data_IF_929015381428
#
_entry.id   IF_929015381428
#
_cell.length_a   1.000
_cell.length_b   1.000
_cell.length_c   1.000
_cell.angle_alpha   90.00
_cell.angle_beta   90.00
_cell.angle_gamma   90.00
#
_symmetry.space_group_name_H-M   'P 1'
#
loop_
_entity.id
_entity.type
_entity.pdbx_description
1 polymer ?
#
# COMPACT_ATOMS: atom_id res chain seq x y z
N UNK A 1 21.64 33.26 4.84
CA UNK A 1 23.17 34.26 4.23
C UNK A 1 22.61 35.29 3.69
N UNK A 2 23.09 36.30 3.96
CA UNK A 2 23.18 37.84 3.40
C UNK A 2 24.00 37.83 2.00
N UNK A 3 24.46 37.77 0.90
CA UNK A 3 24.83 38.16 0.24
C UNK A 3 25.63 39.86 0.01
N UNK A 4 26.69 40.34 -0.32
CA UNK A 4 26.87 41.26 -0.37
C UNK A 4 26.33 42.35 -1.36
N UNK A 5 25.23 41.79 -2.29
CA UNK A 5 24.19 42.43 -3.35
C UNK A 5 23.26 42.36 -2.85
N UNK A 6 22.50 41.98 -1.39
CA UNK A 6 21.47 41.71 -1.06
C UNK A 6 21.03 40.73 -1.07
N UNK A 7 21.29 39.48 -1.75
CA UNK A 7 20.37 38.61 -2.09
C UNK A 7 20.52 37.45 -0.60
N UNK A 8 19.63 37.22 -0.25
CA UNK A 8 19.50 36.21 0.96
C UNK A 8 19.65 34.74 0.88
N UNK A 9 20.64 33.99 1.18
CA UNK A 9 20.71 33.07 0.56
C UNK A 9 19.94 31.66 1.98
N UNK A 10 19.66 30.92 1.67
CA UNK A 10 18.99 29.51 2.81
C UNK A 10 19.67 28.55 2.47
N UNK A 11 20.05 27.84 3.57
CA UNK A 11 20.49 26.82 3.25
C UNK A 11 19.12 25.47 3.94
N UNK A 12 18.78 24.31 3.16
CA UNK A 12 17.76 23.97 3.54
C UNK A 12 18.30 22.62 3.31
N UNK A 13 18.10 21.61 4.04
CA UNK A 13 18.11 20.37 3.86
C UNK A 13 17.56 19.56 2.41
N UNK A 14 18.44 18.84 1.71
CA UNK A 14 18.45 18.31 0.30
C UNK A 14 16.80 17.59 0.46
N UNK A 15 16.85 16.55 2.19
CA UNK A 15 15.61 15.76 1.97
C UNK A 15 14.92 16.80 3.20
N UNK A 16 14.01 17.81 3.38
CA UNK A 16 13.56 18.24 4.13
C UNK A 16 13.21 16.94 5.00
N UNK A 17 12.47 17.28 6.83
CA UNK A 17 12.66 16.01 7.69
C UNK A 17 11.09 16.06 7.62
N UNK A 18 10.09 14.52 7.42
CA UNK A 18 9.43 14.51 6.91
C UNK A 18 8.31 14.15 8.35
N UNK A 19 7.29 15.23 8.20
CA UNK A 19 6.50 15.08 9.36
C UNK A 19 5.23 13.85 9.55
N UNK A 20 5.53 12.91 10.57
CA UNK A 20 5.09 11.55 10.57
C UNK A 20 4.29 11.90 11.88
N UNK A 21 2.64 12.03 11.60
CA UNK A 21 1.40 12.76 13.09
C UNK A 21 1.85 11.44 13.76
N UNK A 22 1.70 11.78 15.29
CA UNK A 22 1.33 10.76 16.31
C UNK A 22 0.23 9.88 15.76
N UNK A 23 0.43 8.38 16.00
CA UNK A 23 -0.27 7.51 15.75
C UNK A 23 -1.95 7.38 16.91
N UNK A 24 -2.69 7.56 16.35
CA UNK A 24 -4.48 7.41 16.92
C UNK A 24 -4.33 5.86 16.82
N UNK A 25 -4.13 5.00 17.64
CA UNK A 25 -4.61 3.72 17.38
C UNK A 25 -6.26 3.09 17.55
N UNK A 26 -6.76 2.71 16.75
CA UNK A 26 -8.18 2.77 16.56
C UNK A 26 -8.05 1.14 15.87
N UNK A 27 -9.36 0.59 16.37
CA UNK A 27 -10.14 -0.19 15.26
C UNK A 27 -11.06 0.16 14.39
N UNK A 28 -10.70 -0.16 12.86
CA UNK A 28 -11.26 0.16 11.87
C UNK A 28 -11.58 -0.65 11.24
N UNK A 29 -12.78 -0.93 10.55
CA UNK A 29 -13.66 -1.71 9.45
C UNK A 29 -14.27 -1.04 8.99
N UNK A 30 -13.47 -0.70 7.23
CA UNK A 30 -14.42 -0.31 6.25
C UNK A 30 -14.99 -1.05 5.41
N UNK A 31 -16.08 -1.21 4.81
CA UNK A 31 -17.15 -1.81 4.12
C UNK A 31 -17.53 -1.22 3.05
N UNK A 32 -17.12 -2.17 1.95
CA UNK A 32 -17.73 -1.97 0.03
C UNK A 32 -19.12 -1.55 0.42
N UNK A 33 -19.55 -0.66 0.09
CA UNK A 33 -20.88 0.20 -0.52
C UNK A 33 -21.07 -1.33 -1.52
N UNK A 34 -22.13 -1.67 -1.25
CA UNK A 34 -23.43 -2.78 -2.58
C UNK A 34 -24.09 -1.92 -3.26
N UNK A 35 -24.41 -2.55 -4.28
CA UNK A 35 -25.15 -1.78 -4.44
C UNK A 35 -25.49 -0.43 -5.48
N UNK A 36 -24.30 0.18 -5.01
CA UNK A 36 -24.12 1.45 -5.12
C UNK A 36 -23.24 2.27 -6.60
N UNK A 37 -22.37 1.13 -6.62
CA UNK A 37 -21.72 1.05 -7.93
C UNK A 37 -20.67 1.85 -7.80
N UNK A 38 -20.07 2.60 -8.56
CA UNK A 38 -18.78 3.85 -8.86
C UNK A 38 -19.21 5.35 -7.80
N UNK A 39 -20.39 5.23 -6.81
CA UNK A 39 -20.56 6.21 -6.32
C UNK A 39 -19.87 6.39 -5.06
N UNK A 40 -19.39 5.32 -4.88
CA UNK A 40 -18.38 5.20 -3.14
C UNK A 40 -17.43 5.96 -3.42
N UNK A 41 -16.81 5.91 -4.37
CA UNK A 41 -15.94 6.46 -5.28
C UNK A 41 -15.83 8.31 -5.40
N UNK A 42 -15.13 9.17 -4.36
CA UNK A 42 -14.95 10.25 -4.62
C UNK A 42 -14.20 10.91 -5.46
N UNK A 43 -14.17 11.93 -6.44
CA UNK A 43 -13.28 12.43 -8.16
C UNK A 43 -11.71 12.44 -7.16
N UNK A 44 -10.86 12.81 -7.97
CA UNK A 44 -9.41 12.70 -7.25
C UNK A 44 -8.89 13.28 -8.71
N UNK A 45 -7.12 13.30 -8.51
CA UNK A 45 -6.13 13.65 -9.62
C UNK A 45 -6.22 12.66 -10.97
N UNK A 46 -6.24 13.30 -12.11
CA UNK A 46 -6.28 13.02 -13.33
C UNK A 46 -7.25 11.67 -13.50
N UNK A 47 -8.12 12.78 -14.02
CA UNK A 47 -9.67 11.42 -13.19
C UNK A 47 -9.58 10.46 -12.73
N UNK A 48 -8.97 10.08 -11.75
CA UNK A 48 -9.14 9.29 -11.03
C UNK A 48 -9.96 8.85 -10.38
N UNK A 49 -10.55 8.21 -9.51
CA UNK A 49 -11.37 8.14 -8.52
C UNK A 49 -11.28 7.13 -7.06
N UNK A 50 -11.35 8.21 -5.84
CA UNK A 50 -10.65 7.58 -4.58
C UNK A 50 -11.95 7.00 -3.45
N UNK A 51 -11.52 5.67 -3.17
CA UNK A 51 -12.61 5.56 -1.80
C UNK A 51 -11.46 5.06 -0.65
N UNK A 52 -11.76 5.85 0.78
CA UNK A 52 -10.70 5.93 1.55
C UNK A 52 -10.83 4.84 2.49
N UNK A 53 -9.63 4.09 3.26
CA UNK A 53 -10.25 2.82 3.49
C UNK A 53 -10.00 2.70 5.16
N UNK A 54 -9.31 4.27 5.39
CA UNK A 54 -9.30 4.55 6.69
C UNK A 54 -9.71 5.68 7.01
N UNK A 55 -10.73 5.92 6.95
CA UNK A 55 -11.62 7.43 7.21
C UNK A 55 -10.84 8.44 8.28
N UNK A 56 -10.06 8.15 9.07
CA UNK A 56 -9.90 8.89 10.29
C UNK A 56 -7.83 9.17 9.76
N UNK A 57 -7.38 8.23 9.44
CA UNK A 57 -6.37 8.00 8.65
C UNK A 57 -5.45 7.97 9.91
N UNK A 58 -6.14 7.26 11.27
CA UNK A 58 -5.25 6.63 12.39
C UNK A 58 -4.27 8.15 13.16
N UNK A 59 -4.92 9.18 12.60
CA UNK A 59 -4.71 10.77 13.15
C UNK A 59 -3.74 11.50 12.32
N UNK A 60 -4.04 10.51 10.81
CA UNK A 60 -2.83 11.13 9.96
C UNK A 60 -1.78 10.35 9.78
N UNK A 61 -1.80 9.45 10.31
CA UNK A 61 -0.34 8.88 9.93
C UNK A 61 -0.17 7.68 9.23
N UNK A 62 -1.35 6.82 8.93
CA UNK A 62 -1.64 6.18 7.68
C UNK A 62 -2.57 6.83 6.65
N UNK A 63 -2.49 6.53 5.48
CA UNK A 63 -3.57 6.31 4.17
C UNK A 63 -3.64 5.20 3.66
N UNK A 64 -4.70 4.60 3.58
CA UNK A 64 -5.09 3.19 2.58
C UNK A 64 -6.05 3.82 1.88
N UNK A 65 -6.23 3.42 0.39
CA UNK A 65 -7.00 3.93 -0.29
C UNK A 65 -7.19 2.86 -2.07
N UNK A 66 -8.73 3.05 -2.00
CA UNK A 66 -8.76 2.24 -3.14
C UNK A 66 -9.49 3.13 -4.13
N UNK A 67 -8.48 2.86 -5.61
CA UNK A 67 -8.19 4.06 -6.37
C UNK A 67 -9.02 3.17 -7.65
N UNK A 68 -9.82 3.95 -8.45
CA UNK A 68 -10.65 3.62 -9.83
C UNK A 68 -9.72 4.63 -10.91
N UNK A 69 -9.61 3.69 -11.52
CA UNK A 69 -9.00 4.40 -13.16
C UNK A 69 -10.51 3.98 -13.90
N UNK A 70 -11.66 4.93 -14.17
CA UNK A 70 -12.73 4.19 -15.07
C UNK A 70 -12.37 4.21 -16.48
N UNK A 71 -11.73 4.88 -16.67
CA UNK A 71 -11.66 4.79 -18.82
C UNK A 71 -10.44 4.29 -18.95
N UNK A 72 -10.45 3.13 -19.76
CA UNK A 72 -9.10 2.68 -20.75
C UNK A 72 -8.54 3.63 -21.23
N UNK A 73 -7.15 3.43 -21.71
CA UNK A 73 -6.08 4.16 -22.37
C UNK A 73 -5.21 4.80 -21.79
N UNK A 74 -4.87 5.83 -22.36
CA UNK A 74 -3.94 6.67 -22.06
C UNK A 74 -4.28 7.52 -21.01
N UNK A 75 -3.23 7.87 -19.73
CA UNK A 75 -3.63 8.30 -18.47
C UNK A 75 -2.75 9.58 -18.89
N UNK A 76 -3.46 10.65 -18.16
CA UNK A 76 -3.16 12.59 -18.51
C UNK A 76 -2.25 12.73 -16.96
N UNK A 77 -1.83 11.56 -17.18
CA UNK A 77 -0.80 11.93 -15.36
C UNK A 77 1.09 12.39 -16.69
N UNK A 78 1.44 13.38 -14.92
CA UNK A 78 2.76 13.91 -15.38
C UNK A 78 4.11 12.82 -14.44
N UNK A 79 5.34 13.31 -14.52
CA UNK A 79 6.59 12.43 -13.92
C UNK A 79 6.09 13.34 -12.48
N UNK A 80 6.43 12.91 -11.77
CA UNK A 80 6.04 13.56 -10.00
C UNK A 80 6.80 12.27 -9.31
N UNK A 81 6.65 13.18 -7.48
CA UNK A 81 7.62 11.88 -6.75
C UNK A 81 6.54 12.52 -5.71
N UNK A 82 6.73 11.62 -4.57
CA UNK A 82 6.56 12.03 -2.95
C UNK A 82 7.30 11.95 -2.34
N UNK A 83 7.55 13.23 -1.56
CA UNK A 83 8.52 12.95 0.46
C UNK A 83 7.24 12.06 1.24
N UNK A 84 7.72 10.72 1.48
CA UNK A 84 7.04 9.67 1.55
C UNK A 84 7.48 8.74 2.20
N UNK A 85 7.50 8.41 3.50
CA UNK A 85 8.30 7.20 4.66
C UNK A 85 7.78 5.30 3.69
N UNK A 86 6.73 5.59 3.33
CA UNK A 86 6.28 4.20 2.94
C UNK A 86 4.96 4.62 2.17
N UNK A 87 5.38 3.76 0.92
CA UNK A 87 4.11 3.83 -0.13
C UNK A 87 4.11 2.30 -0.92
N UNK A 88 3.09 1.68 -1.33
CA UNK A 88 2.83 0.94 -2.04
C UNK A 88 1.58 0.76 -2.70
N UNK A 89 1.80 0.28 -4.13
CA UNK A 89 0.71 -0.19 -5.02
C UNK A 89 0.44 -1.34 -5.49
N UNK A 90 -0.98 -1.98 -5.21
CA UNK A 90 -1.32 -2.96 -5.32
C UNK A 90 -1.81 -3.39 -6.52
N UNK A 91 -1.61 -4.01 -8.01
CA UNK A 91 -3.09 -4.12 -8.65
C UNK A 91 -4.43 -5.21 -8.41
N UNK A 92 -5.43 -4.49 -8.13
CA UNK A 92 -6.31 -5.12 -7.07
C UNK A 92 -7.52 -5.60 -8.39
N UNK A 93 -7.59 -5.28 -9.47
CA UNK A 93 -8.30 -5.51 -10.55
C UNK A 93 -7.76 -4.72 -11.79
N UNK A 94 -7.68 -5.41 -13.25
CA UNK A 94 -7.35 -5.05 -14.27
C UNK A 94 -5.75 -4.77 -14.65
N UNK A 95 -5.51 -4.24 -15.43
CA UNK A 95 -3.73 -3.46 -15.41
C UNK A 95 -3.57 -2.27 -15.55
N UNK A 96 -1.86 -1.43 -14.95
CA UNK A 96 -1.81 -0.12 -15.83
C UNK A 96 0.21 -0.26 -16.23
N UNK A 97 -0.04 0.25 -16.96
CA UNK A 97 1.27 0.73 -17.28
C UNK A 97 1.87 1.47 -17.04
N UNK A 98 3.12 1.70 -16.01
CA UNK A 98 4.00 2.89 -15.20
C UNK A 98 5.10 3.17 -15.72
N UNK A 99 5.62 3.89 -15.86
CA UNK A 99 7.11 4.28 -16.10
C UNK A 99 7.64 4.91 -14.87
N UNK A 100 9.26 4.28 -14.22
CA UNK A 100 9.69 4.50 -12.95
C UNK A 100 11.00 5.23 -13.84
N UNK A 101 11.70 5.94 -12.60
CA UNK A 101 12.82 6.48 -12.85
C UNK A 101 14.49 5.51 -12.65
N UNK A 102 15.18 5.75 -13.54
CA UNK A 102 15.91 3.92 -13.41
C UNK A 102 15.13 2.71 -13.42
N UNK A 103 14.55 2.53 -13.66
CA UNK A 103 14.18 1.56 -13.72
C UNK A 103 13.65 0.45 -15.06
N UNK A 104 14.33 1.03 -16.49
CA UNK A 104 14.43 0.55 -17.17
C UNK A 104 13.10 1.15 -18.21
N UNK A 105 11.95 0.15 -18.82
CA UNK A 105 11.33 0.40 -19.74
C UNK A 105 10.35 0.14 -19.06
N UNK A 106 8.87 0.80 -19.80
CA UNK A 106 8.09 1.01 -18.72
C UNK A 106 7.52 -0.68 -18.37
N UNK A 107 7.03 -0.62 -17.19
CA UNK A 107 6.72 -1.63 -16.67
C UNK A 107 5.04 -2.01 -16.84
N UNK A 108 4.29 -3.18 -17.24
CA UNK A 108 3.01 -3.46 -16.86
C UNK A 108 3.05 -4.18 -15.28
N UNK A 109 2.09 -3.12 -14.66
CA UNK A 109 1.34 -4.10 -13.50
C UNK A 109 -0.19 -4.77 -13.88
N UNK A 110 -0.36 -5.89 -13.26
CA UNK A 110 -1.20 -7.09 -13.38
C UNK A 110 -2.12 -7.15 -12.20
N UNK A 111 -3.39 -8.04 -12.25
CA UNK A 111 -3.93 -8.15 -10.94
C UNK A 111 -3.18 -9.07 -10.45
N UNK A 112 -2.72 -8.74 -8.84
CA UNK A 112 -1.72 -9.85 -8.14
C UNK A 112 -0.68 -9.37 -8.16
N UNK A 113 -0.41 -8.33 -8.83
CA UNK A 113 1.17 -7.41 -8.86
C UNK A 113 1.48 -6.37 -7.96
N UNK A 114 2.35 -5.77 -7.34
CA UNK A 114 2.83 -5.01 -6.29
C UNK A 114 4.29 -4.37 -6.62
N UNK A 115 3.84 -2.63 -6.63
CA UNK A 115 5.18 -1.79 -6.44
C UNK A 115 5.10 -1.33 -5.53
N UNK A 116 6.13 -1.47 -4.58
CA UNK A 116 6.77 -0.58 -3.40
C UNK A 116 7.69 0.62 -4.49
N UNK A 117 7.11 2.02 -4.02
CA UNK A 117 7.49 3.41 -4.55
C UNK A 117 8.14 4.14 -3.41
N UNK A 118 9.76 3.74 -3.14
CA UNK A 118 10.39 4.72 -2.48
C UNK A 118 10.24 6.18 -2.07
N UNK A 119 10.46 6.75 -1.03
CA UNK A 119 10.65 8.44 -1.34
C UNK A 119 11.29 8.74 -2.30
N UNK A 120 10.52 10.05 -2.95
CA UNK A 120 11.63 10.74 -4.09
C UNK A 120 11.70 9.93 -5.74
N UNK A 121 11.22 8.68 -5.61
CA UNK A 121 11.48 7.82 -7.12
C UNK A 121 10.49 8.98 -8.05
N UNK A 122 10.51 9.22 -9.42
CA UNK A 122 9.88 10.08 -10.01
C UNK A 122 9.43 8.70 -10.64
N UNK A 123 8.26 8.94 -11.38
CA UNK A 123 7.18 8.19 -11.68
C UNK A 123 6.00 8.81 -12.68
N UNK A 124 5.22 8.01 -13.23
CA UNK A 124 4.19 8.53 -14.27
C UNK A 124 3.62 7.33 -14.55
N UNK A 125 1.88 7.66 -14.17
CA UNK A 125 0.92 6.34 -15.11
C UNK A 125 1.25 7.05 -16.76
N UNK A 126 0.87 6.07 -17.80
CA UNK A 126 1.11 6.07 -19.04
C UNK A 126 -0.31 5.22 -19.20
N UNK A 127 -0.79 4.33 -18.75
CA UNK A 127 -1.96 3.86 -20.01
C UNK A 127 -1.99 2.41 -18.26
N UNK A 128 -3.91 2.78 -18.68
CA UNK A 128 -4.72 1.75 -17.36
C UNK A 128 -5.46 1.05 -18.66
N UNK A 129 -5.88 -0.31 -17.88
CA UNK A 129 -7.22 -0.88 -18.65
C UNK A 129 -8.46 -0.32 -18.14
N UNK A 130 -9.30 -0.53 -18.91
CA UNK A 130 -10.97 -0.32 -18.37
C UNK A 130 -11.29 -0.51 -17.03
N UNK A 131 -11.53 0.51 -16.45
CA UNK A 131 -12.26 0.24 -14.78
C UNK A 131 -10.86 -0.64 -13.87
N UNK A 132 -9.82 -0.02 -14.11
CA UNK A 132 -8.76 -0.47 -13.01
C UNK A 132 -8.78 0.10 -12.11
N UNK A 133 -8.07 -1.10 -11.00
CA UNK A 133 -8.30 -0.68 -9.88
C UNK A 133 -6.75 -1.09 -9.16
N UNK A 134 -6.94 -0.16 -8.11
CA UNK A 134 -5.50 -0.48 -7.05
C UNK A 134 -5.56 -0.32 -5.45
N UNK A 135 -5.42 -0.70 -5.03
CA UNK A 135 -4.83 -0.76 -3.31
C UNK A 135 -3.75 -0.05 -3.30
N UNK A 136 -3.85 1.43 -2.69
CA UNK A 136 -2.56 2.25 -2.14
C UNK A 136 -2.26 2.21 -0.84
N UNK A 137 -1.59 2.14 -0.29
CA UNK A 137 -1.15 2.34 1.45
C UNK A 137 0.18 3.41 1.55
N UNK A 138 -0.04 3.89 2.28
CA UNK A 138 1.34 5.11 2.43
C UNK A 138 1.26 5.33 4.26
N UNK A 139 2.60 6.29 4.45
CA UNK A 139 2.56 6.46 5.71
C UNK A 139 3.83 7.91 5.13
N UNK A 140 3.19 9.06 5.60
CA UNK A 140 2.02 9.67 6.42
C UNK A 140 0.91 9.70 5.35
N UNK A 141 -0.09 9.89 6.13
CA UNK A 141 -1.34 10.16 4.80
C UNK A 141 -1.34 11.47 4.17
N UNK A 142 -0.77 12.61 4.73
CA UNK A 142 -0.72 13.66 4.39
C UNK A 142 1.13 13.80 3.78
N UNK A 143 1.28 13.97 2.37
CA UNK A 143 2.79 13.80 2.00
C UNK A 143 2.74 14.55 0.47
N UNK A 144 3.93 15.32 0.63
CA UNK A 144 4.22 16.25 -0.81
C UNK A 144 4.12 15.42 -2.15
N UNK A 145 3.05 16.16 -2.42
CA UNK A 145 3.46 15.34 -4.47
C UNK A 145 4.32 16.53 -5.13
N UNK A 146 5.60 16.06 -5.60
CA UNK A 146 5.86 17.64 -6.44
C UNK A 146 6.16 16.65 -8.12
N UNK A 147 5.74 17.87 -8.71
CA UNK A 147 5.69 17.82 -10.33
C UNK A 147 7.14 17.87 -11.01
N UNK A 148 7.45 17.00 -11.85
CA UNK A 148 9.09 16.97 -12.85
C UNK A 148 9.30 17.25 -13.74
N UNK A 149 8.56 18.46 -14.27
CA UNK A 149 8.48 18.57 -15.49
C UNK A 149 9.56 18.68 -16.44
N UNK A 150 11.01 18.62 -16.10
CA UNK A 150 12.54 18.66 -16.94
C UNK A 150 12.77 17.08 -17.01
N UNK A 151 11.89 16.20 -16.01
CA UNK A 151 12.39 14.42 -16.57
C UNK A 151 11.53 14.07 -17.36
N UNK A 152 12.09 13.41 -17.99
CA UNK A 152 11.30 12.44 -18.87
C UNK A 152 11.69 10.98 -18.26
N UNK A 153 10.41 10.65 -18.62
CA UNK A 153 10.45 8.60 -18.21
C UNK A 153 9.84 8.21 -19.33
N UNK A 154 9.89 7.07 -20.04
CA UNK A 154 11.52 6.32 -19.12
C UNK A 154 13.31 7.14 -19.48
N UNK A 155 13.83 6.76 -18.26
CA UNK A 155 14.99 7.31 -18.88
C UNK A 155 16.13 6.26 -19.49
N UNK A 156 15.79 5.57 -20.01
CA UNK A 156 16.55 4.53 -20.48
C UNK A 156 17.98 4.09 -20.11
N UNK A 157 17.43 4.01 -18.35
CA UNK A 157 18.52 3.47 -18.00
C UNK A 157 17.66 2.62 -16.72
N UNK A 158 18.58 1.46 -16.43
CA UNK A 158 18.24 0.30 -15.62
C UNK A 158 19.23 -0.06 -14.62
N UNK A 159 19.05 0.69 -13.32
CA UNK A 159 19.22 0.67 -11.87
C UNK A 159 18.94 -0.07 -10.94
N UNK A 160 18.43 -1.58 -11.18
CA UNK A 160 17.81 -1.87 -10.08
C UNK A 160 18.19 -1.70 -8.43
N UNK A 161 19.19 -1.58 -8.34
CA UNK A 161 19.37 -1.83 -7.02
C UNK A 161 19.89 -0.31 -6.12
N UNK A 162 19.06 0.56 -7.02
CA UNK A 162 19.57 2.68 -6.84
C UNK A 162 18.78 2.43 -5.44
N UNK A 163 19.37 2.83 -4.28
CA UNK A 163 18.62 3.66 -3.25
C UNK A 163 18.10 4.96 -3.69
N UNK A 164 16.62 5.45 -3.28
CA UNK A 164 15.97 6.67 -3.26
C UNK A 164 15.99 7.24 -1.67
N UNK A 165 15.46 8.27 -1.88
CA UNK A 165 15.46 9.02 -0.59
C UNK A 165 16.44 9.11 0.35
N UNK A 166 16.16 9.07 1.14
CA UNK A 166 17.08 9.76 2.75
C UNK A 166 17.34 8.37 3.43
N UNK A 167 16.81 7.34 3.37
CA UNK A 167 17.09 5.98 4.09
C UNK A 167 17.51 4.62 3.01
N UNK A 168 17.44 5.42 1.89
CA UNK A 168 17.90 4.57 0.29
C UNK A 168 17.10 3.28 0.47
N UNK A 169 16.36 3.21 0.35
CA UNK A 169 14.63 2.11 0.44
C UNK A 169 15.16 2.16 -1.22
N UNK A 170 15.00 0.82 -1.87
CA UNK A 170 14.60 0.46 -3.08
C UNK A 170 13.81 -0.11 -3.51
N UNK A 171 13.41 0.45 -5.04
CA UNK A 171 12.16 -0.22 -5.38
C UNK A 171 12.07 -1.42 -5.93
N UNK A 172 10.83 -1.75 -5.81
CA UNK A 172 10.04 -3.40 -6.11
C UNK A 172 9.16 -3.16 -6.98
N UNK A 173 9.42 -4.30 -7.93
CA UNK A 173 8.44 -4.67 -8.85
C UNK A 173 8.25 -6.76 -8.78
N UNK A 174 7.27 -6.52 -7.76
CA UNK A 174 6.85 -8.17 -7.66
C UNK A 174 5.64 -8.78 -8.39
N UNK A 175 5.84 -9.66 -8.90
CA UNK A 175 5.03 -10.44 -10.08
C UNK A 175 4.35 -11.52 -9.38
N UNK A 176 3.26 -11.47 -9.23
CA UNK A 176 2.66 -12.57 -8.35
C UNK A 176 2.96 -13.93 -9.27
N UNK A 177 3.03 -14.08 -10.37
CA UNK A 177 3.22 -15.27 -10.90
C UNK A 177 4.68 -15.73 -10.78
N UNK A 178 5.60 -15.67 -10.21
CA UNK A 178 7.11 -15.40 -9.87
C UNK A 178 6.80 -15.96 -8.03
N UNK A 179 5.74 -15.68 -7.63
CA UNK A 179 5.97 -16.14 -6.13
C UNK A 179 6.07 -17.42 -5.26
N UNK A 180 6.41 -17.37 -4.62
CA UNK A 180 6.49 -18.94 -3.75
C UNK A 180 5.36 -18.51 -2.37
N UNK A 181 4.74 -19.31 -1.82
CA UNK A 181 4.03 -19.50 -0.90
C UNK A 181 4.94 -20.48 0.25
N UNK A 182 4.52 -19.57 1.50
CA UNK A 182 5.15 -20.21 2.94
C UNK A 182 4.21 -19.72 3.99
N UNK A 183 4.19 -20.72 5.05
CA UNK A 183 3.41 -20.81 6.47
C UNK A 183 3.33 -19.22 6.84
N UNK A 184 2.03 -18.83 6.97
CA UNK A 184 1.95 -17.79 7.68
C UNK A 184 1.97 -17.64 9.26
N UNK A 185 2.01 -16.53 9.87
CA UNK A 185 2.06 -16.64 11.37
C UNK A 185 0.52 -17.18 12.03
N UNK A 186 -0.58 -17.01 11.15
CA UNK A 186 -1.81 -17.41 11.64
C UNK A 186 -1.72 -18.96 10.98
N UNK A 187 -1.74 -19.67 12.27
CA UNK A 187 -1.92 -21.61 11.40
C UNK A 187 -3.18 -21.75 10.38
N UNK A 188 -2.81 -23.00 9.58
CA UNK A 188 -3.88 -22.88 8.50
C UNK A 188 -3.82 -21.87 7.33
N UNK A 189 -3.49 -20.88 7.22
CA UNK A 189 -2.83 -20.00 6.05
C UNK A 189 -1.32 -19.73 5.76
N UNK A 190 -1.09 -19.81 4.50
CA UNK A 190 0.10 -19.25 4.00
C UNK A 190 0.11 -17.73 3.39
N UNK A 191 1.20 -17.38 3.06
CA UNK A 191 1.18 -15.84 2.13
C UNK A 191 2.45 -16.09 1.15
N UNK A 192 2.41 -15.77 0.10
CA UNK A 192 3.20 -15.15 -0.60
C UNK A 192 4.13 -13.27 -0.36
N UNK A 193 5.39 -13.28 -0.48
CA UNK A 193 6.13 -11.56 -0.02
C UNK A 193 6.11 -11.35 -1.19
N UNK A 194 5.79 -10.11 -1.32
CA UNK A 194 6.00 -9.08 -2.08
C UNK A 194 7.99 -8.96 -2.05
N UNK A 195 8.61 -8.86 -1.17
CA UNK A 195 9.73 -8.42 -1.10
C UNK A 195 9.41 -6.99 -0.59
N UNK A 196 9.20 -6.54 -0.11
CA UNK A 196 9.24 -5.14 0.43
C UNK A 196 9.82 -4.93 1.80
N UNK A 197 9.63 -5.88 2.20
CA UNK A 197 10.30 -6.23 3.93
C UNK A 197 11.34 -6.04 3.65
N UNK A 198 12.33 -6.92 2.73
CA UNK A 198 13.96 -6.54 2.03
C UNK A 198 14.37 -5.22 1.98
N UNK A 199 13.56 -4.93 0.98
CA UNK A 199 13.63 -3.27 -0.29
C UNK A 199 13.68 -2.13 0.98
N UNK A 200 13.20 -2.03 2.46
CA UNK A 200 13.08 -1.23 2.90
C UNK A 200 13.42 -1.51 4.24
N UNK A 201 14.10 -2.63 4.54
CA UNK A 201 14.79 -2.75 5.75
C UNK A 201 14.49 -3.09 6.75
N UNK A 202 13.06 -3.37 6.69
CA UNK A 202 12.81 -4.04 7.79
C UNK A 202 11.27 -3.00 8.17
N UNK A 203 11.02 -2.25 6.89
CA UNK A 203 10.19 -0.73 7.80
C UNK A 203 8.94 -1.08 7.91
N UNK A 204 8.44 -1.78 6.44
CA UNK A 204 7.36 -2.12 6.29
C UNK A 204 7.12 -3.19 5.51
N UNK A 205 6.08 -3.99 5.22
CA UNK A 205 5.93 -5.34 4.56
C UNK A 205 4.75 -5.05 4.01
N UNK A 206 4.41 -6.59 2.95
CA UNK A 206 3.21 -6.19 2.10
C UNK A 206 2.89 -7.78 1.54
N UNK A 207 2.14 -8.47 2.20
CA UNK A 207 1.77 -9.76 1.75
C UNK A 207 0.93 -10.09 1.26
N UNK A 208 0.44 -11.33 0.53
CA UNK A 208 -0.76 -11.62 0.01
C UNK A 208 -1.20 -13.15 1.06
N UNK A 209 -2.08 -13.21 1.63
CA UNK A 209 -2.82 -14.20 2.38
C UNK A 209 -3.48 -15.35 1.84
N UNK A 210 -3.54 -16.49 1.86
CA UNK A 210 -4.95 -17.56 1.69
C UNK A 210 -4.73 -18.56 2.96
N UNK A 211 -6.23 -19.44 3.01
CA UNK A 211 -6.23 -20.07 3.59
C UNK A 211 -5.71 -21.86 3.17
N UNK A 212 -5.12 -22.24 3.59
CA UNK A 212 -4.63 -23.78 3.67
C UNK A 212 -5.89 -25.18 3.55
N UNK A 213 -6.87 -25.14 2.72
CA UNK A 213 -8.09 -25.52 3.02
C UNK A 213 -9.29 -24.89 3.93
N UNK A 214 -9.60 -25.49 5.10
CA UNK A 214 -10.41 -25.14 6.02
C UNK A 214 -9.75 -24.88 7.09
N UNK A 215 -9.15 -23.64 7.63
CA UNK A 215 -8.50 -23.61 8.62
C UNK A 215 -9.50 -23.66 10.11
N UNK A 216 -9.19 -23.87 11.43
CA UNK A 216 -9.77 -23.59 12.21
C UNK A 216 -9.92 -22.50 12.53
N UNK A 217 -10.75 -21.94 13.62
CA UNK A 217 -10.76 -20.58 14.15
C UNK A 217 -9.57 -20.16 15.23
N UNK A 218 -8.59 -19.12 14.41
CA UNK A 218 -7.37 -18.81 14.68
C UNK A 218 -7.43 -17.73 15.61
N UNK A 219 -7.30 -17.17 16.59
CA UNK A 219 -6.90 -16.30 17.89
C UNK A 219 -5.62 -15.81 17.85
N UNK A 220 -4.91 -14.49 17.36
CA UNK A 220 -4.32 -14.05 17.02
C UNK A 220 -4.14 -12.45 17.55
N UNK A 221 -2.82 -11.74 17.68
CA UNK A 221 -2.59 -10.79 18.47
C UNK A 221 -1.02 -9.70 17.76
N UNK A 222 -0.66 -8.41 17.78
CA UNK A 222 0.59 -8.44 17.42
C UNK A 222 0.99 -6.70 18.11
N UNK A 223 2.19 -6.77 18.45
CA UNK A 223 2.31 -5.12 18.98
C UNK A 223 3.07 -4.39 17.49
N UNK A 224 2.78 -4.54 16.19
CA UNK A 224 3.59 -3.63 15.45
C UNK A 224 2.72 -2.51 15.01
N UNK A 225 2.86 -1.50 15.05
CA UNK A 225 2.82 -0.22 15.19
C UNK A 225 1.38 0.28 14.09
N UNK A 226 1.29 -0.85 12.82
CA UNK A 226 0.38 -0.89 11.74
C UNK A 226 0.33 -1.84 10.95
N UNK A 227 -1.35 -2.87 11.35
CA UNK A 227 -1.60 -3.88 10.39
C UNK A 227 -2.62 -3.73 9.75
N UNK A 228 -2.65 -3.72 8.70
CA UNK A 228 -3.91 -3.28 7.66
C UNK A 228 -3.90 -4.49 6.73
N UNK A 229 -5.33 -4.82 7.13
CA UNK A 229 -5.75 -5.98 6.29
C UNK A 229 -6.99 -5.62 4.88
N UNK A 230 -7.20 -6.14 3.79
CA UNK A 230 -8.20 -5.63 2.62
C UNK A 230 -8.57 -6.98 2.04
N UNK A 231 -9.36 -7.26 2.32
CA UNK A 231 -10.13 -8.67 1.57
C UNK A 231 -10.37 -8.68 -0.06
N UNK A 232 -9.00 -9.17 -0.71
CA UNK A 232 -9.23 -9.43 -2.11
C UNK A 232 -9.96 -10.24 -2.91
N UNK A 233 -10.14 -10.92 -2.65
CA UNK A 233 -11.13 -12.16 -2.60
C UNK A 233 -11.66 -12.85 -1.53
N UNK A 234 -13.02 -13.39 -2.09
CA UNK A 234 -14.09 -14.22 -1.23
C UNK A 234 -14.15 -13.60 0.07
N UNK A 235 -13.90 -14.28 1.40
CA UNK A 235 -14.98 -13.70 2.88
C UNK A 235 -14.21 -14.45 3.84
N UNK A 236 -13.92 -13.85 4.96
CA UNK A 236 -14.03 -14.29 6.48
C UNK A 236 -14.41 -13.71 7.32
N UNK A 237 -14.69 -14.08 8.64
CA UNK A 237 -15.21 -13.67 9.93
C UNK A 237 -14.25 -12.92 10.65
N UNK A 238 -14.38 -12.03 10.69
CA UNK A 238 -13.03 -11.23 12.06
C UNK A 238 -14.21 -11.13 13.31
N UNK A 239 -13.64 -11.41 14.45
CA UNK A 239 -14.11 -11.22 16.00
C UNK A 239 -13.03 -10.73 16.67
N UNK A 240 -13.27 -9.30 17.24
CA UNK A 240 -12.36 -8.69 18.17
C UNK A 240 -12.69 -8.73 19.89
N UNK A 241 -11.96 -9.46 20.46
CA UNK A 241 -12.46 -9.56 21.68
C UNK A 241 -13.58 -10.26 22.06
N UNK A 242 -14.35 -9.92 22.92
CA UNK A 242 -16.06 -10.36 22.98
C UNK A 242 -16.68 -9.62 22.34
N UNK A 243 -16.49 -9.01 21.06
CA UNK A 243 -17.20 -8.14 20.20
C UNK A 243 -18.22 -9.29 19.24
N UNK A 244 -19.57 -8.95 18.65
CA UNK A 244 -20.10 -9.89 17.91
C UNK A 244 -18.93 -10.51 16.64
N UNK A 245 -19.17 -11.21 16.39
CA UNK A 245 -18.50 -11.59 14.67
C UNK A 245 -18.78 -10.95 13.62
N UNK A 246 -18.02 -10.21 12.97
CA UNK A 246 -18.33 -9.64 11.86
C UNK A 246 -18.27 -10.39 10.42
N UNK A 247 -18.65 -10.71 9.36
CA UNK A 247 -18.62 -11.26 8.10
C UNK A 247 -17.68 -9.92 7.46
N UNK A 248 -17.12 -10.41 6.84
CA UNK A 248 -16.03 -9.56 5.71
C UNK A 248 -15.96 -10.15 4.59
N UNK A 249 -16.00 -9.37 3.20
CA UNK A 249 -16.21 -9.53 2.15
C UNK A 249 -15.42 -9.23 1.21
N UNK A 250 -15.41 -9.72 -0.03
CA UNK A 250 -14.63 -8.99 -1.05
C UNK A 250 -14.44 -7.17 -1.09
N UNK A 251 -13.50 -6.62 -0.86
CA UNK A 251 -13.60 -5.01 -0.88
C UNK A 251 -13.91 -4.14 0.38
N UNK A 252 -13.90 -5.21 1.55
CA UNK A 252 -14.07 -4.96 2.84
C UNK A 252 -12.44 -4.85 3.70
N UNK A 253 -12.11 -3.66 4.22
CA UNK A 253 -10.55 -3.73 5.06
C UNK A 253 -10.73 -3.64 6.51
N UNK A 254 -9.94 -3.95 7.18
CA UNK A 254 -9.82 -3.49 8.36
C UNK A 254 -8.05 -3.26 9.06
N UNK A 255 -8.20 -2.38 10.47
CA UNK A 255 -6.44 -2.09 10.68
C UNK A 255 -7.47 -2.69 12.41
N UNK A 256 -6.76 -3.63 12.89
CA UNK A 256 -6.76 -3.96 14.34
C UNK A 256 -5.56 -3.16 15.03
N UNK A 257 -5.26 -2.41 16.22
CA UNK A 257 -4.37 -2.05 17.33
C UNK A 257 -3.61 -2.97 17.78
N UNK A 258 -2.52 -2.53 17.98
CA UNK A 258 -1.59 -3.10 19.04
C UNK A 258 -2.31 -4.06 19.93
N UNK A 259 -1.94 -4.93 20.50
CA UNK A 259 -2.03 -5.99 21.73
C UNK A 259 -3.66 -6.08 21.94
N UNK A 260 -4.72 -5.90 20.59
CA UNK A 260 -5.97 -6.86 20.75
C UNK A 260 -5.41 -7.61 20.22
N UNK A 261 -6.49 -8.54 20.96
CA UNK A 261 -6.51 -10.11 20.27
C UNK A 261 -8.04 -9.90 19.04
N UNK A 262 -7.88 -10.67 18.43
CA UNK A 262 -8.68 -10.96 17.04
C UNK A 262 -8.81 -12.19 16.83
N UNK A 263 -10.01 -12.77 16.46
CA UNK A 263 -10.18 -14.07 15.44
C UNK A 263 -10.42 -14.44 14.09
N UNK A 264 -9.73 -14.79 13.46
CA UNK A 264 -9.93 -15.11 12.58
C UNK A 264 -10.92 -16.74 11.85
N UNK A 265 -11.90 -16.92 11.36
CA UNK A 265 -12.68 -17.50 11.49
C UNK A 265 -13.73 -17.76 10.18
N UNK A 266 -13.98 -19.11 9.42
CA UNK A 266 -15.09 -19.62 8.12
C UNK A 266 -14.22 -18.90 7.32
N UNK A 267 -12.81 -18.89 6.62
CA UNK A 267 -12.73 -18.33 5.54
C UNK A 267 -13.52 -19.43 4.19
N UNK A 268 -13.86 -18.12 2.94
CA UNK A 268 -14.50 -19.22 1.70
C UNK A 268 -12.68 -19.67 1.39
N UNK A 269 -13.10 -20.51 0.46
CA UNK A 269 -12.05 -21.58 -0.15
C UNK A 269 -11.68 -20.59 -1.29
N UNK A 270 -11.72 -19.58 -1.57
CA UNK A 270 -11.09 -18.41 -2.32
C UNK A 270 -10.58 -17.26 -1.86
N UNK A 271 -10.42 -17.28 -0.65
CA UNK A 271 -10.26 -15.97 -0.25
C UNK A 271 -8.88 -15.61 -0.22
N UNK A 272 -8.14 -14.51 -0.45
CA UNK A 272 -7.85 -13.59 -0.61
C UNK A 272 -7.73 -12.46 0.51
N UNK A 273 -6.08 -12.15 1.39
CA UNK A 273 -5.92 -10.95 2.35
C UNK A 273 -4.87 -10.35 1.67
N UNK A 274 -4.63 -8.83 1.34
CA UNK A 274 -4.27 -7.84 1.28
C UNK A 274 -3.22 -8.37 2.74
N UNK A 275 -2.32 -8.14 3.76
CA UNK A 275 -1.73 -7.94 4.93
C UNK A 275 -0.59 -6.92 4.60
N UNK A 276 -0.85 -5.58 4.65
CA UNK A 276 0.08 -4.84 5.17
C UNK A 276 0.42 -4.38 6.19
N UNK A 277 2.29 -4.29 7.00
CA UNK A 277 2.37 -4.41 8.20
C UNK A 277 3.61 -3.43 8.30
N UNK A 278 3.50 -2.51 9.44
CA UNK A 278 4.60 -1.69 10.01
C UNK A 278 5.25 -2.43 11.07
N UNK A 279 6.33 -2.84 11.61
CA UNK A 279 7.44 -2.88 10.60
C UNK A 279 6.87 -4.60 9.71
N UNK A 280 8.11 -4.72 8.55
CA UNK A 280 7.84 -5.71 7.92
C UNK A 280 7.65 -7.02 9.10
N UNK A 281 7.97 -7.52 9.55
CA UNK A 281 7.77 -8.65 10.30
C UNK A 281 7.09 -7.90 11.87
N UNK A 282 5.87 -8.76 11.78
CA UNK A 282 5.83 -8.71 13.52
C UNK A 282 6.23 -8.86 14.63
N UNK A 283 6.43 -8.57 15.66
CA UNK A 283 6.95 -8.82 16.49
C UNK A 283 5.80 -10.03 17.37
N UNK A 284 6.36 -10.82 17.75
CA UNK A 284 5.66 -11.55 18.52
C UNK A 284 5.12 -11.43 19.47
N UNK A 285 3.61 -11.15 19.54
CA UNK A 285 3.16 -10.73 20.87
C UNK A 285 2.82 -11.06 22.19
N UNK A 286 4.28 -12.07 22.50
CA UNK A 286 4.80 -13.39 23.77
C UNK A 286 5.25 -12.11 24.44
N UNK A 287 4.19 -11.78 25.60
CA UNK A 287 4.32 -11.47 26.94
C UNK A 287 3.59 -10.95 27.04
#
# INVERSE_FOLDING_TARGET
LVAPNGTVVEFVPAHPPMDIPPLQERFVVTRMPRGEGDTSFGEGRSGMRYRDLIPDRLGGRFIASHILIPDGGPVGDYVHFHNIRFQMIYCYRGWVKVAYEDQGEPMLLTEGDCFLQPSTIRHRVLEASDRMQVIEVGCPAEHETWGDPEMTLPTGRSLPDRGYGPDGHRFVFHQAADASWSPWRVAGYEYRDTGIGAAMDGVAGCRVVRPLGVPDAATTSHSAEFVFTFVLDGGITLRRESDEPMRLDEGDSFVVPAHTEYTLSDPTPNLQLLDVTLPADLPDART
#
